data_IF_646898496876
#
_entry.id   IF_646898496876
#
_cell.length_a   1.000
_cell.length_b   1.000
_cell.length_c   1.000
_cell.angle_alpha   90.00
_cell.angle_beta   90.00
_cell.angle_gamma   90.00
#
_symmetry.space_group_name_H-M   'P 1'
#
loop_
_entity.id
_entity.type
_entity.pdbx_description
1 polymer ?
#
# COMPACT_ATOMS: atom_id res chain seq x y z
N UNK A 1 5.33 -71.20 -64.31
CA UNK A 1 4.42 -70.71 -63.38
C UNK A 1 5.09 -69.78 -61.96
N UNK A 2 5.21 -68.93 -62.24
CA UNK A 2 5.22 -67.87 -60.57
C UNK A 2 6.51 -67.63 -60.56
N UNK A 3 7.16 -66.22 -60.99
CA UNK A 3 7.16 -65.06 -60.10
C UNK A 3 8.28 -65.03 -59.10
N UNK A 4 9.30 -64.20 -60.06
CA UNK A 4 10.17 -63.06 -59.18
C UNK A 4 10.27 -63.05 -57.81
N UNK A 5 11.59 -63.41 -57.29
CA UNK A 5 12.44 -61.77 -56.46
C UNK A 5 13.81 -61.80 -56.82
N UNK A 6 14.00 -60.31 -56.99
CA UNK A 6 15.75 -59.82 -56.95
C UNK A 6 15.21 -58.43 -56.00
N UNK A 7 16.27 -58.66 -55.64
CA UNK A 7 16.42 -56.84 -54.53
C UNK A 7 16.36 -56.75 -53.66
N UNK A 8 16.79 -56.79 -52.36
CA UNK A 8 17.59 -55.12 -51.89
C UNK A 8 18.81 -55.07 -50.86
N UNK A 9 19.47 -54.42 -51.39
CA UNK A 9 20.68 -53.78 -50.13
C UNK A 9 20.53 -52.88 -49.04
N UNK A 10 20.61 -52.89 -48.65
CA UNK A 10 21.14 -51.42 -47.47
C UNK A 10 20.08 -50.94 -46.67
N UNK A 11 20.38 -51.03 -45.09
CA UNK A 11 19.79 -49.69 -44.30
C UNK A 11 20.50 -49.99 -42.99
N UNK A 12 21.85 -49.16 -43.13
CA UNK A 12 22.67 -48.99 -41.92
C UNK A 12 23.19 -47.26 -41.43
N UNK A 13 22.21 -46.76 -41.84
CA UNK A 13 22.92 -45.12 -42.03
C UNK A 13 21.83 -44.15 -41.22
N UNK A 14 20.59 -44.53 -40.75
CA UNK A 14 19.55 -43.75 -39.99
C UNK A 14 20.17 -43.29 -38.41
N UNK A 15 20.67 -43.53 -37.82
CA UNK A 15 21.15 -43.67 -36.22
C UNK A 15 21.85 -41.93 -36.27
N UNK A 16 22.61 -41.64 -36.78
CA UNK A 16 23.51 -40.66 -36.30
C UNK A 16 23.34 -39.10 -36.60
N UNK A 17 22.18 -38.96 -37.56
CA UNK A 17 21.60 -37.61 -37.78
C UNK A 17 20.96 -36.88 -37.21
N UNK A 18 20.09 -37.64 -36.10
CA UNK A 18 18.89 -37.03 -34.99
C UNK A 18 19.55 -36.97 -33.51
N UNK A 19 21.00 -37.67 -33.38
CA UNK A 19 21.28 -37.07 -32.24
C UNK A 19 21.98 -35.90 -32.44
N UNK A 20 22.70 -35.04 -33.61
CA UNK A 20 23.44 -33.52 -33.81
C UNK A 20 22.31 -32.76 -33.93
N UNK A 21 20.90 -33.16 -34.81
CA UNK A 21 20.23 -32.15 -34.72
C UNK A 21 19.58 -31.74 -33.14
N UNK A 22 19.17 -32.87 -32.20
CA UNK A 22 19.34 -32.40 -30.73
C UNK A 22 19.94 -31.66 -30.34
N UNK A 23 21.33 -31.78 -29.77
CA UNK A 23 22.62 -31.29 -29.72
C UNK A 23 22.36 -29.62 -29.93
N UNK A 24 22.28 -29.65 -31.40
CA UNK A 24 22.15 -28.46 -31.75
C UNK A 24 20.92 -27.15 -31.38
N UNK A 25 20.11 -28.19 -31.32
CA UNK A 25 18.45 -27.38 -30.30
C UNK A 25 19.24 -26.81 -29.23
N UNK A 26 19.40 -28.48 -28.52
CA UNK A 26 19.35 -27.90 -26.78
C UNK A 26 20.67 -26.68 -26.62
N UNK A 27 21.99 -26.65 -27.62
CA UNK A 27 22.67 -25.76 -27.02
C UNK A 27 21.98 -23.70 -27.64
N UNK A 28 21.33 -24.13 -28.39
CA UNK A 28 20.25 -23.23 -28.54
C UNK A 28 19.18 -22.68 -27.83
N UNK A 29 18.56 -23.67 -27.21
CA UNK A 29 17.68 -23.43 -26.11
C UNK A 29 18.34 -23.06 -24.95
N UNK A 30 19.13 -23.14 -24.12
CA UNK A 30 20.69 -23.10 -23.53
C UNK A 30 20.83 -21.80 -23.48
N UNK A 31 21.75 -21.29 -24.93
CA UNK A 31 22.03 -19.80 -24.65
C UNK A 31 20.39 -18.97 -24.63
N UNK A 32 19.53 -19.64 -25.30
CA UNK A 32 18.48 -18.13 -24.81
C UNK A 32 18.23 -18.18 -23.27
N UNK A 33 17.94 -19.50 -22.71
CA UNK A 33 17.82 -19.23 -21.29
C UNK A 33 18.86 -18.47 -20.12
N UNK A 34 19.76 -18.82 -20.81
CA UNK A 34 20.88 -18.15 -20.26
C UNK A 34 20.71 -16.44 -20.35
N UNK A 35 20.88 -15.73 -21.77
CA UNK A 35 20.21 -14.41 -21.32
C UNK A 35 18.76 -14.11 -21.11
N UNK A 36 18.15 -15.07 -21.36
CA UNK A 36 16.37 -14.72 -20.14
C UNK A 36 16.86 -14.67 -19.57
N UNK A 37 17.86 -15.20 -18.28
CA UNK A 37 17.70 -15.34 -16.89
C UNK A 37 18.76 -14.26 -16.77
N UNK A 38 19.60 -13.76 -17.86
CA UNK A 38 20.92 -12.26 -17.30
C UNK A 38 19.84 -11.15 -17.32
N UNK A 39 18.63 -11.10 -18.34
CA UNK A 39 17.73 -9.94 -18.61
C UNK A 39 16.77 -9.94 -17.07
N UNK A 40 16.47 -10.96 -16.89
CA UNK A 40 15.62 -10.83 -15.49
C UNK A 40 15.98 -10.38 -14.18
N UNK A 41 17.76 -11.06 -14.16
CA UNK A 41 18.23 -10.66 -13.26
C UNK A 41 18.50 -8.85 -13.44
N UNK A 42 18.89 -8.51 -14.52
CA UNK A 42 18.75 -6.98 -14.58
C UNK A 42 17.43 -6.29 -14.37
N UNK A 43 16.32 -6.72 -14.67
CA UNK A 43 15.01 -6.08 -14.20
C UNK A 43 15.33 -5.80 -13.07
N UNK A 44 15.66 -7.73 -11.74
CA UNK A 44 15.69 -7.29 -10.37
C UNK A 44 16.40 -6.15 -10.04
N UNK A 45 17.62 -6.08 -10.43
CA UNK A 45 18.31 -5.09 -10.13
C UNK A 45 17.97 -3.82 -10.23
N UNK A 46 17.37 -3.51 -11.19
CA UNK A 46 16.66 -1.86 -11.61
C UNK A 46 15.31 -1.86 -10.41
N UNK A 47 15.09 -3.13 -10.17
CA UNK A 47 13.79 -2.44 -8.85
C UNK A 47 14.48 -2.54 -8.12
N UNK A 48 15.82 -3.08 -7.44
CA UNK A 48 16.02 -2.78 -6.11
C UNK A 48 16.46 -1.42 -6.05
N UNK A 49 16.99 -0.45 -7.25
CA UNK A 49 17.39 0.62 -7.27
C UNK A 49 16.46 1.73 -7.94
N UNK A 50 15.21 1.20 -7.51
CA UNK A 50 13.80 2.05 -8.18
C UNK A 50 13.74 2.58 -9.10
N UNK A 51 14.51 1.86 -9.90
CA UNK A 51 14.44 2.09 -11.49
C UNK A 51 12.91 0.99 -12.13
N UNK A 52 12.03 1.30 -11.93
CA UNK A 52 10.96 0.68 -12.50
C UNK A 52 10.42 0.62 -14.00
N UNK A 53 10.84 1.86 -14.07
CA UNK A 53 10.46 1.56 -16.02
C UNK A 53 11.63 0.89 -16.65
N UNK A 54 13.08 0.65 -16.07
CA UNK A 54 14.02 0.40 -17.13
C UNK A 54 13.59 -1.44 -16.29
N UNK A 55 13.13 -1.77 -15.55
CA UNK A 55 13.36 -3.07 -14.55
C UNK A 55 11.83 -3.85 -15.36
N UNK A 56 10.78 -2.82 -16.15
CA UNK A 56 9.65 -3.80 -16.90
C UNK A 56 9.96 -3.61 -18.12
N UNK A 57 11.23 -3.08 -18.62
CA UNK A 57 11.66 -3.23 -20.42
C UNK A 57 12.44 -4.25 -20.02
N UNK A 58 12.79 -4.78 -19.20
CA UNK A 58 13.88 -5.98 -18.93
C UNK A 58 12.54 -7.23 -19.07
N UNK A 59 11.66 -6.79 -18.01
CA UNK A 59 10.90 -7.86 -17.64
C UNK A 59 10.14 -8.55 -19.07
N UNK A 60 9.56 -7.52 -19.83
CA UNK A 60 8.76 -7.36 -20.83
C UNK A 60 9.81 -8.28 -21.81
N UNK A 61 11.06 -7.47 -22.33
CA UNK A 61 11.64 -8.60 -23.01
C UNK A 61 11.92 -9.93 -22.85
N UNK A 62 12.17 -10.29 -21.41
CA UNK A 62 12.32 -11.90 -21.46
C UNK A 62 10.88 -12.24 -21.49
N UNK A 63 9.69 -11.69 -21.57
CA UNK A 63 8.58 -12.56 -22.01
C UNK A 63 8.27 -12.71 -23.17
N UNK A 64 8.77 -11.30 -23.91
CA UNK A 64 8.46 -11.21 -25.67
C UNK A 64 9.43 -12.03 -26.63
N UNK A 65 10.65 -11.97 -25.72
CA UNK A 65 11.84 -12.96 -26.71
C UNK A 65 11.89 -14.10 -26.31
N UNK A 66 11.63 -14.28 -24.44
CA UNK A 66 12.02 -16.05 -23.93
C UNK A 66 10.75 -16.55 -24.04
N UNK A 67 9.42 -16.44 -24.07
CA UNK A 67 8.42 -17.02 -23.63
C UNK A 67 8.42 -18.72 -23.28
N UNK A 68 9.71 -19.37 -23.49
CA UNK A 68 9.62 -20.55 -22.98
C UNK A 68 10.94 -20.62 -21.98
N UNK A 69 11.45 -19.53 -21.46
CA UNK A 69 12.50 -19.57 -20.59
C UNK A 69 12.15 -19.58 -19.20
N UNK A 70 13.19 -20.07 -18.57
CA UNK A 70 12.71 -20.94 -16.84
C UNK A 70 12.15 -19.89 -16.12
N UNK A 71 12.38 -18.31 -16.33
CA UNK A 71 12.26 -17.12 -15.66
C UNK A 71 10.99 -16.29 -16.31
N UNK A 72 10.08 -16.32 -17.39
CA UNK A 72 9.44 -16.16 -18.21
C UNK A 72 7.82 -15.64 -17.49
N UNK A 73 7.48 -17.01 -16.46
CA UNK A 73 6.65 -16.55 -15.83
C UNK A 73 6.84 -16.23 -14.34
N UNK A 74 8.21 -15.72 -13.83
CA UNK A 74 8.70 -14.88 -12.88
C UNK A 74 8.75 -13.43 -13.51
N UNK A 75 8.87 -13.10 -14.55
CA UNK A 75 8.83 -12.02 -15.05
C UNK A 75 8.09 -11.08 -15.36
N UNK A 76 6.73 -12.03 -15.73
CA UNK A 76 5.24 -11.83 -15.88
C UNK A 76 4.84 -11.83 -14.58
N UNK A 77 5.03 -12.25 -13.35
CA UNK A 77 4.62 -11.86 -12.46
C UNK A 77 4.85 -10.88 -11.75
N UNK A 78 6.42 -10.32 -12.27
CA UNK A 78 6.74 -8.97 -11.69
C UNK A 78 6.09 -8.11 -12.11
N UNK A 79 5.86 -7.86 -13.32
CA UNK A 79 5.07 -7.20 -14.24
C UNK A 79 3.80 -6.88 -13.53
N UNK A 80 3.08 -7.79 -13.47
CA UNK A 80 1.99 -7.86 -13.02
C UNK A 80 1.72 -7.30 -11.47
N UNK A 81 2.42 -7.59 -10.99
CA UNK A 81 2.53 -6.92 -9.62
C UNK A 81 2.98 -5.25 -9.14
N UNK A 82 4.14 -5.11 -10.42
CA UNK A 82 4.19 -3.50 -10.53
C UNK A 82 2.90 -2.73 -11.05
N UNK A 83 2.00 -3.52 -12.00
CA UNK A 83 1.24 -3.14 -12.71
C UNK A 83 0.11 -2.60 -11.98
N UNK A 84 0.03 -3.45 -10.77
CA UNK A 84 -1.54 -3.59 -9.61
C UNK A 84 -0.93 -2.47 -8.78
N UNK A 85 0.50 -2.23 -8.36
CA UNK A 85 1.12 -1.73 -6.68
C UNK A 85 1.55 -0.46 -7.74
N UNK A 86 2.57 -0.24 -8.47
CA UNK A 86 3.04 0.53 -9.29
C UNK A 86 2.36 1.50 -9.93
N UNK A 87 1.88 1.31 -10.85
CA UNK A 87 1.26 2.26 -11.90
C UNK A 87 0.03 2.14 -11.62
N UNK A 88 -0.62 1.19 -10.55
CA UNK A 88 -2.32 1.32 -9.95
C UNK A 88 -2.85 1.03 -11.64
N UNK A 89 -2.49 0.54 -12.46
CA UNK A 89 -3.44 0.33 -13.66
C UNK A 89 -4.27 -1.60 -13.61
N UNK A 90 -5.18 -1.72 -13.38
CA UNK A 90 -5.75 -2.35 -13.16
C UNK A 90 -6.46 -3.47 -14.36
N UNK A 91 -6.31 -3.25 -15.60
CA UNK A 91 -6.43 -3.51 -16.59
C UNK A 91 -5.37 -4.58 -17.08
N UNK A 92 -3.79 -3.74 -16.81
CA UNK A 92 -2.76 -4.24 -17.64
C UNK A 92 -2.66 -5.54 -16.50
N UNK A 93 -2.59 -5.24 -15.13
CA UNK A 93 -2.37 -5.96 -14.22
C UNK A 93 -3.20 -7.50 -14.16
N UNK A 94 -4.54 -7.01 -14.72
CA UNK A 94 -5.32 -8.43 -15.20
C UNK A 94 -5.06 -9.01 -15.90
N UNK A 95 -4.73 -8.57 -17.32
CA UNK A 95 -4.07 -9.18 -18.51
C UNK A 95 -2.59 -9.71 -18.34
N UNK A 96 -1.95 -9.75 -17.75
CA UNK A 96 -1.12 -10.21 -17.15
C UNK A 96 -1.02 -11.44 -16.34
N UNK A 97 -1.96 -11.30 -14.65
CA UNK A 97 -2.52 -12.42 -14.22
C UNK A 97 -2.99 -13.40 -15.35
N UNK A 98 -3.88 -13.13 -16.03
CA UNK A 98 -4.74 -14.21 -16.94
C UNK A 98 -3.61 -14.89 -17.58
N UNK A 99 -2.59 -13.94 -18.31
CA UNK A 99 -1.77 -14.64 -19.00
C UNK A 99 -0.75 -15.31 -17.96
N UNK A 100 -0.83 -15.34 -17.16
CA UNK A 100 0.05 -16.14 -15.98
C UNK A 100 -0.16 -17.55 -16.24
N UNK A 101 -1.78 -17.25 -15.50
CA UNK A 101 -2.59 -18.91 -15.03
C UNK A 101 -3.03 -19.60 -16.60
N UNK A 102 -2.60 -19.11 -17.52
CA UNK A 102 -3.13 -19.34 -18.80
C UNK A 102 -1.72 -19.99 -19.77
N UNK A 103 -0.86 -19.52 -19.34
CA UNK A 103 0.36 -19.95 -20.78
C UNK A 103 1.15 -20.75 -19.45
N UNK A 104 1.13 -20.82 -18.04
CA UNK A 104 2.29 -21.03 -17.40
C UNK A 104 1.36 -21.82 -16.05
N UNK A 105 0.12 -22.40 -16.13
CA UNK A 105 -0.85 -22.79 -15.19
C UNK A 105 0.48 -23.71 -13.60
N UNK A 106 1.20 -24.40 -13.92
CA UNK A 106 1.90 -25.28 -13.69
C UNK A 106 3.38 -25.04 -12.85
N UNK A 107 3.63 -23.86 -13.18
CA UNK A 107 4.81 -22.69 -12.68
C UNK A 107 4.56 -22.62 -11.18
N UNK A 108 6.51 -22.40 -10.95
CA UNK A 108 6.26 -21.84 -9.29
C UNK A 108 5.74 -20.24 -9.28
N UNK A 109 5.98 -19.62 -10.53
CA UNK A 109 4.80 -18.07 -10.09
C UNK A 109 3.48 -18.89 -10.44
N UNK A 110 2.70 -19.85 -10.96
CA UNK A 110 1.46 -19.59 -11.08
C UNK A 110 0.82 -19.89 -9.85
N UNK A 111 0.73 -20.35 -8.51
CA UNK A 111 0.40 -19.74 -6.95
C UNK A 111 0.09 -18.25 -6.83
N UNK A 112 1.07 -17.62 -7.19
CA UNK A 112 0.80 -16.34 -7.13
C UNK A 112 0.06 -15.05 -8.50
N UNK A 113 0.21 -15.84 -9.18
CA UNK A 113 -0.83 -15.48 -10.39
C UNK A 113 -2.10 -15.37 -9.50
N UNK A 114 -2.48 -16.67 -9.17
CA UNK A 114 -3.38 -16.18 -7.92
C UNK A 114 -4.11 -15.53 -7.29
N UNK A 115 -3.18 -15.18 -6.09
CA UNK A 115 -3.04 -14.19 -5.34
C UNK A 115 -3.12 -12.60 -6.09
N UNK A 116 -2.17 -12.53 -7.45
CA UNK A 116 -2.81 -11.45 -8.20
C UNK A 116 -3.97 -10.93 -8.18
N UNK A 117 -4.86 -12.09 -9.12
CA UNK A 117 -5.89 -12.09 -8.94
C UNK A 117 -7.04 -11.36 -7.70
N UNK A 118 -6.57 -12.61 -6.80
CA UNK A 118 -7.44 -11.88 -5.45
C UNK A 118 -7.00 -10.58 -5.42
N UNK A 119 -5.85 -9.92 -5.12
CA UNK A 119 -5.99 -8.56 -4.84
C UNK A 119 -6.43 -7.58 -5.74
N UNK A 120 -6.00 -8.02 -7.18
CA UNK A 120 -7.34 -7.99 -8.30
C UNK A 120 -9.00 -6.98 -7.64
N UNK A 121 -9.35 -8.16 -7.32
CA UNK A 121 -10.88 -7.90 -6.98
C UNK A 121 -11.25 -7.10 -6.20
N UNK A 122 -10.13 -7.38 -4.75
CA UNK A 122 -10.17 -5.97 -3.90
C UNK A 122 -9.75 -4.63 -4.09
N UNK A 123 -8.66 -4.73 -5.33
CA UNK A 123 -8.38 -2.93 -5.71
C UNK A 123 -9.60 -2.52 -6.85
N UNK A 124 -10.34 -3.38 -7.37
CA UNK A 124 -11.53 -2.84 -8.06
C UNK A 124 -12.48 -2.47 -6.88
N UNK A 125 -12.92 -3.11 -5.97
CA UNK A 125 -14.19 -2.22 -4.80
C UNK A 125 -13.79 -3.53 -3.92
N UNK A 126 -15.03 -3.04 -2.76
CA UNK A 126 -15.07 -3.97 -1.62
C UNK A 126 -16.43 -4.37 -1.39
N UNK A 127 -17.07 -4.59 -2.50
CA UNK A 127 -18.77 -4.50 -2.34
C UNK A 127 -18.62 -6.29 -2.09
N UNK A 128 -19.17 -6.90 -1.14
CA UNK A 128 -19.60 -8.45 -0.62
C UNK A 128 -19.30 -9.34 -2.07
N UNK A 129 -19.81 -9.14 -3.15
CA UNK A 129 -18.92 -10.02 -4.55
C UNK A 129 -17.99 -9.41 -4.65
N UNK A 130 -17.10 -8.63 -4.48
CA UNK A 130 -15.64 -8.42 -4.89
C UNK A 130 -14.47 -9.19 -3.73
N UNK A 131 -15.19 -9.41 -2.74
CA UNK A 131 -14.58 -9.74 -1.29
C UNK A 131 -14.94 -11.20 -1.10
N UNK A 132 -15.96 -11.92 -1.90
CA UNK A 132 -15.80 -12.93 -2.18
C UNK A 132 -15.28 -13.89 -3.71
N UNK A 133 -15.44 -12.91 -4.53
CA UNK A 133 -14.07 -13.11 -5.75
C UNK A 133 -12.73 -13.24 -5.02
N UNK A 134 -12.64 -12.83 -4.58
CA UNK A 134 -10.81 -12.43 -4.00
C UNK A 134 -10.53 -13.88 -3.23
N UNK A 135 -11.23 -14.14 -2.27
CA UNK A 135 -11.18 -15.37 -1.31
C UNK A 135 -11.30 -16.69 -1.84
N UNK A 136 -12.03 -16.97 -3.12
CA UNK A 136 -12.18 -17.67 -3.67
C UNK A 136 -10.97 -18.08 -4.95
N UNK A 137 -10.54 -16.81 -5.02
CA UNK A 137 -9.14 -16.87 -5.84
C UNK A 137 -7.63 -17.08 -4.77
N UNK A 138 -7.96 -16.79 -3.64
CA UNK A 138 -6.88 -16.92 -2.45
C UNK A 138 -6.74 -18.52 -2.47
N UNK A 139 -8.11 -19.43 -2.19
CA UNK A 139 -8.82 -20.35 -1.64
C UNK A 139 -8.18 -21.51 -2.47
N UNK A 140 -7.83 -20.91 -4.19
CA UNK A 140 -6.93 -22.00 -4.88
C UNK A 140 -5.83 -22.39 -4.75
N UNK A 141 -5.18 -21.46 -4.39
CA UNK A 141 -3.34 -21.81 -3.82
C UNK A 141 -3.22 -22.53 -2.67
N UNK A 142 -3.98 -23.11 -1.49
CA UNK A 142 -3.15 -24.05 -0.88
C UNK A 142 -4.26 -25.04 -1.36
N UNK A 143 -5.53 -25.03 -2.89
CA UNK A 143 -5.91 -26.49 -3.14
C UNK A 143 -5.27 -26.88 -4.55
N UNK A 144 -4.21 -26.23 -5.12
CA UNK A 144 -3.98 -27.00 -6.43
C UNK A 144 -2.55 -26.64 -6.17
N UNK A 145 -1.82 -25.95 -4.90
CA UNK A 145 -0.30 -25.71 -4.85
C UNK A 145 0.14 -26.12 -3.43
N UNK A 146 -0.46 -27.01 -2.66
CA UNK A 146 -0.53 -27.15 -1.27
C UNK A 146 1.09 -26.87 -0.45
N UNK A 147 2.24 -27.57 -1.32
CA UNK A 147 3.71 -27.38 -0.92
C UNK A 147 3.93 -25.87 -1.14
N UNK A 148 3.43 -24.63 -1.93
CA UNK A 148 4.01 -23.77 -2.47
C UNK A 148 3.87 -22.78 -1.40
N UNK A 149 5.33 -22.10 -1.07
CA UNK A 149 5.58 -21.19 -0.35
C UNK A 149 4.35 -19.77 -0.40
N UNK A 150 4.04 -19.98 -1.82
CA UNK A 150 2.52 -18.77 -2.25
C UNK A 150 1.21 -18.89 -0.70
N UNK A 151 1.42 -20.01 -0.36
CA UNK A 151 0.20 -20.01 0.52
C UNK A 151 0.30 -19.65 1.95
N UNK A 152 1.17 -19.50 2.47
CA UNK A 152 1.34 -17.89 3.24
C UNK A 152 1.09 -16.87 2.79
N UNK A 153 1.33 -16.19 1.73
CA UNK A 153 0.34 -15.18 0.87
C UNK A 153 -0.73 -15.60 0.95
N UNK A 154 -0.95 -16.18 0.17
CA UNK A 154 -2.58 -16.30 -0.20
C UNK A 154 -3.18 -15.81 0.95
N UNK A 155 -3.26 -16.74 2.07
CA UNK A 155 -4.04 -16.98 3.68
C UNK A 155 -3.93 -15.63 3.59
N UNK A 156 -3.01 -14.66 4.13
CA UNK A 156 -2.75 -13.26 4.61
C UNK A 156 -3.66 -12.70 3.85
N UNK A 157 -3.46 -12.28 1.98
CA UNK A 157 -4.45 -11.56 1.58
C UNK A 157 -6.08 -12.25 1.73
N UNK A 158 -6.38 -13.48 1.82
CA UNK A 158 -7.69 -13.80 2.15
C UNK A 158 -8.35 -13.05 3.64
N UNK A 159 -6.98 -13.37 4.82
CA UNK A 159 -7.05 -12.81 6.32
C UNK A 159 -7.49 -11.36 6.05
N UNK A 160 -6.76 -10.59 5.18
CA UNK A 160 -6.64 -9.05 5.26
C UNK A 160 -8.28 -8.52 4.65
N UNK A 161 -8.41 -9.38 3.51
CA UNK A 161 -9.40 -9.16 2.94
C UNK A 161 -10.43 -8.92 3.79
N UNK A 162 -10.96 -10.12 4.30
CA UNK A 162 -11.83 -10.49 5.53
C UNK A 162 -11.87 -9.47 6.48
N UNK A 163 -10.68 -9.15 7.03
CA UNK A 163 -10.70 -7.82 7.97
C UNK A 163 -10.93 -6.48 7.38
N UNK A 164 -10.54 -5.97 6.39
CA UNK A 164 -11.17 -5.03 5.25
C UNK A 164 -12.38 -4.94 5.12
N UNK A 165 -13.08 -6.13 5.18
CA UNK A 165 -14.80 -6.56 4.92
C UNK A 165 -15.51 -6.60 6.91
N UNK A 166 -14.78 -6.29 7.46
CA UNK A 166 -15.00 -6.47 8.58
C UNK A 166 -15.35 -7.65 9.75
N UNK A 167 -15.39 -8.89 9.03
CA UNK A 167 -14.94 -10.20 9.12
C UNK A 167 -14.42 -10.50 10.29
N UNK A 168 -13.94 -9.89 11.26
CA UNK A 168 -13.18 -10.28 12.24
C UNK A 168 -12.62 -11.20 12.66
N UNK A 169 -13.60 -12.70 12.93
CA UNK A 169 -13.01 -14.12 13.21
C UNK A 169 -12.45 -14.74 12.26
N UNK A 170 -13.13 -14.69 10.91
CA UNK A 170 -12.50 -15.20 9.80
C UNK A 170 -11.47 -14.99 9.35
N UNK A 171 -11.06 -13.40 9.49
CA UNK A 171 -9.76 -12.92 9.09
C UNK A 171 -9.10 -13.55 10.17
N UNK A 172 -9.09 -13.42 11.56
CA UNK A 172 -8.16 -13.80 12.82
C UNK A 172 -7.61 -15.73 12.44
N UNK A 173 -8.89 -16.09 11.73
CA UNK A 173 -8.28 -18.03 11.29
C UNK A 173 -7.33 -18.17 10.57
N UNK A 174 -7.52 -17.11 9.43
CA UNK A 174 -6.69 -17.29 8.19
C UNK A 174 -5.16 -17.06 9.13
N UNK A 175 -4.78 -15.76 9.63
CA UNK A 175 -3.93 -15.36 10.08
C UNK A 175 -3.32 -16.67 11.19
N UNK A 176 -4.01 -17.20 11.85
CA UNK A 176 -3.83 -18.02 13.00
C UNK A 176 -2.93 -19.18 11.86
N UNK A 177 -3.61 -19.66 10.67
CA UNK A 177 -2.46 -20.68 10.23
C UNK A 177 -1.28 -20.37 9.82
N UNK A 178 -1.19 -19.16 9.51
CA UNK A 178 0.18 -18.53 9.05
C UNK A 178 0.83 -18.91 10.32
N UNK A 179 0.77 -18.70 11.17
CA UNK A 179 1.47 -18.58 12.55
C UNK A 179 1.86 -19.85 12.77
N UNK A 180 1.42 -20.77 12.59
CA UNK A 180 1.05 -22.64 12.87
C UNK A 180 2.16 -23.00 12.10
N UNK A 181 1.62 -22.77 10.28
CA UNK A 181 2.13 -22.83 9.79
C UNK A 181 3.61 -22.71 8.86
N UNK A 182 4.16 -21.31 9.07
CA UNK A 182 5.04 -20.55 8.77
C UNK A 182 5.73 -19.61 9.70
N UNK A 183 5.57 -20.00 10.97
CA UNK A 183 6.01 -19.49 12.03
C UNK A 183 7.00 -18.43 12.00
N UNK A 184 8.02 -18.73 11.20
CA UNK A 184 9.30 -17.61 10.81
C UNK A 184 9.35 -17.07 9.28
N UNK A 185 8.06 -17.53 8.22
CA UNK A 185 8.40 -16.18 7.53
C UNK A 185 7.98 -14.74 7.77
N UNK A 186 8.57 -14.17 6.77
CA UNK A 186 7.82 -12.98 6.64
C UNK A 186 6.53 -12.35 6.72
N UNK A 187 5.74 -13.69 5.87
CA UNK A 187 3.92 -13.46 6.29
C UNK A 187 3.51 -13.56 7.61
N UNK A 188 4.18 -14.37 8.57
CA UNK A 188 3.65 -14.65 9.83
C UNK A 188 4.08 -13.35 11.15
N UNK A 189 5.13 -12.36 10.56
CA UNK A 189 5.19 -10.96 11.10
C UNK A 189 3.91 -10.17 10.69
N UNK A 190 3.50 -10.30 9.50
CA UNK A 190 2.37 -9.30 8.75
C UNK A 190 1.21 -9.92 9.34
N UNK A 191 1.10 -11.37 9.03
CA UNK A 191 -0.22 -11.69 9.97
C UNK A 191 -0.72 -11.57 11.61
N UNK A 192 0.15 -11.23 12.67
CA UNK A 192 0.46 -11.37 13.61
C UNK A 192 -0.03 -9.81 13.73
N UNK A 193 0.38 -8.87 12.94
CA UNK A 193 0.67 -7.33 13.28
C UNK A 193 -1.04 -7.33 12.81
N UNK A 194 -1.60 -7.79 11.24
CA UNK A 194 -3.26 -7.82 11.00
C UNK A 194 -3.74 -8.40 11.90
N UNK A 195 -3.34 -9.40 12.43
CA UNK A 195 -4.42 -9.87 13.84
C UNK A 195 -4.68 -8.87 15.05
N UNK A 196 -3.15 -8.23 15.52
CA UNK A 196 -3.62 -7.22 16.78
C UNK A 196 -4.07 -6.33 16.12
N UNK A 197 -4.48 -5.70 14.53
CA UNK A 197 -5.17 -4.67 14.46
C UNK A 197 -6.64 -5.32 14.28
N UNK A 198 -6.76 -6.53 13.83
CA UNK A 198 -7.90 -7.19 13.89
C UNK A 198 -8.70 -7.03 14.96
N UNK A 199 -8.25 -7.88 16.00
CA UNK A 199 -8.33 -7.92 17.61
C UNK A 199 -9.01 -6.31 18.47
N UNK A 200 -7.86 -5.39 17.68
CA UNK A 200 -8.48 -3.67 18.37
C UNK A 200 -9.71 -3.75 17.66
N UNK A 201 -9.67 -4.22 15.90
CA UNK A 201 -11.79 -3.51 15.58
C UNK A 201 -12.32 -4.15 16.28
N UNK A 202 -12.39 -5.47 16.95
CA UNK A 202 -13.04 -6.49 17.57
C UNK A 202 -13.39 -6.14 18.74
N UNK A 203 -12.47 -4.82 19.49
CA UNK A 203 -12.66 -4.24 21.04
C UNK A 203 -12.32 -5.70 21.67
N UNK A 204 -11.40 -6.47 21.76
CA UNK A 204 -10.29 -7.74 21.86
C UNK A 204 -9.19 -7.27 22.51
N UNK A 205 -8.64 -5.99 22.91
CA UNK A 205 -7.16 -5.52 22.99
C UNK A 205 -6.55 -6.32 24.06
N UNK A 206 -7.09 -7.11 24.88
CA UNK A 206 -5.97 -7.69 25.96
C UNK A 206 -5.28 -8.70 24.63
N UNK A 207 -5.83 -9.25 23.80
CA UNK A 207 -5.25 -9.95 22.55
C UNK A 207 -4.38 -9.77 21.86
N UNK A 208 -4.63 -8.06 21.51
CA UNK A 208 -3.78 -7.81 20.88
C UNK A 208 -2.37 -7.30 21.29
N UNK A 209 -2.05 -7.64 22.79
CA UNK A 209 -0.54 -7.00 23.14
C UNK A 209 0.02 -8.26 22.73
N UNK A 210 -0.73 -9.46 23.09
CA UNK A 210 0.33 -10.78 22.67
C UNK A 210 0.76 -11.15 21.68
N UNK A 211 0.15 -10.63 20.34
CA UNK A 211 0.18 -10.37 19.10
C UNK A 211 1.75 -9.61 18.85
N UNK A 212 1.91 -8.22 19.47
CA UNK A 212 2.45 -6.83 19.15
C UNK A 212 3.89 -7.59 19.71
N UNK A 213 3.12 -8.35 20.72
CA UNK A 213 4.70 -8.59 21.86
C UNK A 213 5.72 -9.77 21.24
N UNK A 214 4.53 -10.96 20.76
CA UNK A 214 5.45 -11.89 19.76
C UNK A 214 6.33 -11.18 18.73
N UNK A 215 5.32 -10.46 17.69
CA UNK A 215 6.37 -9.76 16.77
C UNK A 215 7.55 -9.11 16.95
N UNK A 216 7.76 -8.57 18.17
CA UNK A 216 8.99 -8.11 18.59
C UNK A 216 10.35 -8.47 19.19
N UNK A 217 9.64 -9.86 19.48
CA UNK A 217 10.83 -11.15 19.85
C UNK A 217 10.87 -11.56 19.01
N UNK A 218 10.32 -12.32 17.84
CA UNK A 218 10.43 -13.20 16.62
C UNK A 218 10.75 -12.93 15.67
N UNK A 219 10.38 -11.15 15.36
CA UNK A 219 10.99 -10.34 14.40
C UNK A 219 11.70 -9.25 14.53
N UNK A 220 12.88 -9.22 15.53
CA UNK A 220 13.87 -8.24 15.92
C UNK A 220 14.08 -7.65 14.54
N UNK A 221 14.00 -6.03 14.45
CA UNK A 221 14.96 -5.69 13.54
C UNK A 221 14.02 -5.35 12.34
N UNK A 222 12.67 -5.77 11.96
CA UNK A 222 12.00 -5.74 11.15
C UNK A 222 10.66 -4.61 11.07
N UNK A 223 10.33 -3.61 10.01
CA UNK A 223 9.38 -2.59 9.55
C UNK A 223 8.24 -3.18 10.33
N UNK A 224 7.68 -4.69 10.85
CA UNK A 224 6.84 -4.93 11.39
C UNK A 224 6.63 -4.96 13.07
N UNK A 225 7.72 -5.25 13.37
CA UNK A 225 8.46 -4.95 15.05
C UNK A 225 8.07 -3.97 15.34
N UNK A 226 8.75 -2.23 14.48
CA UNK A 226 8.92 -1.22 14.95
C UNK A 226 7.32 -0.74 14.86
N UNK A 227 6.37 -1.24 13.98
CA UNK A 227 5.03 -1.39 13.94
C UNK A 227 4.45 -1.54 14.97
N UNK A 228 4.47 -2.77 15.46
CA UNK A 228 4.12 -3.27 16.74
C UNK A 228 4.56 -2.48 18.06
N UNK A 229 5.45 -2.07 17.89
CA UNK A 229 5.93 -0.92 19.11
C UNK A 229 5.35 -0.02 19.77
N UNK A 230 4.66 0.78 18.50
CA UNK A 230 4.25 2.01 17.92
C UNK A 230 2.58 1.57 18.63
N UNK A 231 1.97 0.47 18.46
CA UNK A 231 0.78 -0.04 18.39
C UNK A 231 0.64 -0.52 19.46
N UNK A 232 1.56 -1.36 20.59
CA UNK A 232 1.70 -1.79 21.92
C UNK A 232 1.23 -0.59 22.90
N UNK A 233 2.61 0.57 22.07
CA UNK A 233 2.40 2.13 23.38
C UNK A 233 1.02 2.62 22.96
N UNK A 234 0.71 2.63 21.95
CA UNK A 234 -1.01 3.33 21.62
C UNK A 234 -1.83 2.64 22.76
N UNK A 235 -1.85 1.48 22.64
CA UNK A 235 -2.80 0.77 23.18
C UNK A 235 -2.66 0.26 24.82
N UNK A 236 -1.26 0.60 25.17
CA UNK A 236 -1.02 0.46 26.37
C UNK A 236 -1.17 1.84 26.90
N UNK A 237 -1.21 3.52 26.55
CA UNK A 237 -1.73 4.38 27.09
C UNK A 237 -3.16 4.67 26.78
N UNK A 238 -3.98 3.72 26.21
CA UNK A 238 -5.35 3.89 25.82
C UNK A 238 -6.09 2.90 27.10
N UNK A 239 -5.98 1.44 27.02
CA UNK A 239 -6.34 0.51 27.46
C UNK A 239 -5.54 0.57 29.56
N UNK A 240 -4.28 0.71 29.34
CA UNK A 240 -3.62 0.26 30.14
C UNK A 240 -3.33 0.77 31.07
N UNK A 241 -2.38 1.51 30.84
CA UNK A 241 -1.94 2.96 31.32
C UNK A 241 -3.76 3.93 31.41
N UNK A 242 -4.88 4.06 32.34
CA UNK A 242 -5.58 5.03 31.95
C UNK A 242 -5.07 6.20 31.33
N UNK A 243 -5.77 7.19 30.50
CA UNK A 243 -4.75 8.44 30.31
C UNK A 243 -5.06 9.22 31.68
N UNK A 244 -4.13 9.69 32.09
CA UNK A 244 -4.10 10.95 33.20
C UNK A 244 -5.09 11.32 32.93
N UNK A 245 -5.99 11.61 31.83
CA UNK A 245 -6.58 13.24 31.36
C UNK A 245 -8.13 11.83 31.67
N UNK A 246 -8.94 12.47 32.29
CA UNK A 246 -10.56 12.24 32.16
C UNK A 246 -11.44 13.35 31.50
N UNK A 247 -12.13 13.08 31.23
CA UNK A 247 -13.57 14.08 30.73
C UNK A 247 -14.03 14.55 31.95
N UNK A 248 -13.52 15.94 31.96
CA UNK A 248 -13.55 16.83 33.35
C UNK A 248 -15.03 17.37 33.67
N UNK A 249 -16.14 17.04 32.37
CA UNK A 249 -17.23 17.54 32.12
C UNK A 249 -17.42 19.34 32.62
N UNK A 250 -15.98 19.77 32.70
CA UNK A 250 -16.00 21.51 32.03
C UNK A 250 -15.52 22.06 30.75
N UNK A 251 -16.17 23.06 30.40
CA UNK A 251 -16.10 23.44 29.20
C UNK A 251 -14.43 24.58 29.19
N UNK A 252 -14.06 24.26 27.96
CA UNK A 252 -12.60 25.03 27.50
C UNK A 252 -13.29 26.53 27.91
N UNK A 253 -12.62 27.46 28.26
CA UNK A 253 -13.09 28.91 28.34
C UNK A 253 -14.15 28.99 29.11
N UNK A 254 -14.87 30.06 29.23
CA UNK A 254 -15.79 30.58 30.03
C UNK A 254 -17.21 29.99 29.97
N UNK A 255 -17.94 29.89 30.59
CA UNK A 255 -19.85 28.88 29.98
C UNK A 255 -19.95 29.80 29.25
N UNK A 256 -19.93 30.68 28.45
CA UNK A 256 -20.62 31.57 28.12
C UNK A 256 -20.09 31.50 26.53
N UNK A 257 -18.78 31.13 26.45
CA UNK A 257 -17.71 31.14 25.21
C UNK A 257 -18.56 29.89 24.69
N UNK A 258 -19.44 30.07 23.68
CA UNK A 258 -20.20 28.92 22.53
C UNK A 258 -19.46 29.02 21.36
N UNK A 259 -18.01 28.40 21.43
CA UNK A 259 -17.59 28.23 20.21
C UNK A 259 -18.55 27.00 19.49
N UNK A 260 -19.16 28.24 18.25
CA UNK A 260 -19.99 27.58 16.96
C UNK A 260 -18.87 27.27 16.18
N UNK A 261 -19.09 26.85 15.07
CA UNK A 261 -18.43 26.44 13.95
C UNK A 261 -16.71 25.93 13.72
N UNK A 262 -16.28 24.86 15.10
CA UNK A 262 -15.08 24.60 15.24
C UNK A 262 -14.55 24.31 13.74
N UNK A 263 -13.32 24.86 13.48
CA UNK A 263 -12.93 25.12 12.64
C UNK A 263 -11.33 23.47 12.26
N UNK A 264 -10.78 23.35 13.21
CA UNK A 264 -10.16 22.77 14.04
C UNK A 264 -9.83 22.78 15.74
N UNK A 265 -9.19 21.99 15.87
CA UNK A 265 -8.69 21.69 17.35
C UNK A 265 -7.16 20.94 17.11
N UNK A 266 -5.81 21.73 17.61
CA UNK A 266 -4.19 21.21 17.92
C UNK A 266 -3.36 21.02 19.10
N UNK A 267 -3.22 20.17 19.70
CA UNK A 267 -2.41 20.78 20.84
C UNK A 267 -0.81 20.69 20.45
N UNK A 268 0.04 22.09 21.12
CA UNK A 268 1.03 22.69 20.51
C UNK A 268 1.97 21.31 21.61
N UNK A 269 3.56 21.57 21.54
CA UNK A 269 4.07 21.13 22.37
C UNK A 269 4.40 21.09 23.91
N UNK A 270 3.87 22.31 24.09
CA UNK A 270 3.59 22.21 25.40
C UNK A 270 2.61 21.71 26.21
N UNK A 271 1.64 21.24 25.31
CA UNK A 271 0.15 21.32 26.14
C UNK A 271 -0.81 21.69 26.24
N UNK A 272 -0.88 22.90 25.39
CA UNK A 272 -2.07 23.68 24.80
C UNK A 272 -2.61 23.29 23.94
N UNK A 273 -3.84 23.96 24.33
CA UNK A 273 -4.66 23.49 23.36
C UNK A 273 -5.32 25.07 22.45
N UNK A 274 -4.94 24.74 21.01
CA UNK A 274 -5.51 25.73 20.06
C UNK A 274 -6.94 25.12 19.65
N UNK A 275 -7.86 26.10 19.51
CA UNK A 275 -9.39 25.56 19.14
C UNK A 275 -9.44 27.00 18.41
N UNK A 276 -9.84 26.66 16.70
CA UNK A 276 -9.87 27.10 15.11
C UNK A 276 -11.60 27.69 15.51
N UNK A 277 -11.99 28.55 15.01
CA UNK A 277 -13.57 28.88 15.41
C UNK A 277 -13.52 30.32 14.37
N UNK A 278 -14.67 30.49 14.09
CA UNK A 278 -15.20 31.78 13.18
C UNK A 278 -14.51 33.11 13.30
N UNK A 279 -14.42 33.39 14.29
CA UNK A 279 -13.22 34.41 14.92
C UNK A 279 -11.73 34.29 14.86
N UNK A 280 -11.41 33.24 14.29
CA UNK A 280 -9.70 32.76 14.58
C UNK A 280 -9.58 31.79 15.55
N UNK A 281 -8.46 31.93 16.31
CA UNK A 281 -7.62 30.72 16.95
C UNK A 281 -7.98 30.95 18.10
N UNK A 282 -8.68 30.45 19.38
CA UNK A 282 -8.38 30.74 20.91
C UNK A 282 -6.85 29.52 20.96
N UNK A 283 -6.08 30.18 22.24
CA UNK A 283 -5.29 28.94 22.90
C UNK A 283 -5.19 28.90 24.35
N UNK A 284 -5.54 27.95 24.79
CA UNK A 284 -5.79 27.57 26.13
C UNK A 284 -4.84 26.78 26.67
N UNK A 285 -4.86 27.19 27.61
CA UNK A 285 -3.37 26.12 28.84
C UNK A 285 -3.92 25.06 28.59
N UNK A 286 -3.16 23.98 29.48
CA UNK A 286 -4.10 22.68 29.70
C UNK A 286 -5.49 22.31 30.83
N UNK A 287 -5.36 23.17 31.69
CA UNK A 287 -6.50 23.65 32.55
C UNK A 287 -8.09 24.18 31.71
N UNK A 288 -7.85 24.56 30.83
CA UNK A 288 -8.80 25.10 29.95
C UNK A 288 -8.64 26.71 29.89
N UNK A 289 -8.06 27.63 30.60
CA UNK A 289 -7.94 29.20 30.76
C UNK A 289 -7.42 29.50 29.63
N UNK A 290 -7.86 30.48 29.06
CA UNK A 290 -7.21 31.26 27.71
C UNK A 290 -6.55 32.05 28.10
N UNK A 291 -5.18 31.44 27.23
CA UNK A 291 -4.20 32.11 27.15
C UNK A 291 -3.48 33.38 26.11
N UNK A 292 -4.28 33.13 25.11
CA UNK A 292 -3.76 34.27 23.91
C UNK A 292 -5.52 33.68 23.30
N UNK A 293 -5.54 35.00 21.71
CA UNK A 293 -6.92 34.51 20.75
C UNK A 293 -5.77 35.54 19.78
N UNK A 294 -5.50 34.81 18.67
CA UNK A 294 -5.35 35.38 17.47
C UNK A 294 -6.37 35.57 16.48
N UNK A 295 -6.85 37.00 16.43
CA UNK A 295 -7.64 37.38 15.51
C UNK A 295 -7.96 36.89 13.89
N UNK A 296 -9.01 36.65 13.23
CA UNK A 296 -9.22 36.40 12.39
C UNK A 296 -11.01 36.10 11.65
N UNK A 297 -10.84 35.83 10.36
CA UNK A 297 -12.19 36.31 9.71
C UNK A 297 -12.16 34.80 8.85
N UNK A 298 -13.58 34.19 9.78
CA UNK A 298 -14.04 32.63 9.01
C UNK A 298 -13.04 31.79 8.81
N UNK A 299 -11.38 31.62 9.56
CA UNK A 299 -10.73 30.56 8.43
C UNK A 299 -11.28 29.42 8.69
N UNK A 300 -11.08 28.73 7.26
CA UNK A 300 -11.83 27.00 7.23
C UNK A 300 -11.08 25.99 7.67
N UNK A 301 -9.93 26.52 8.00
CA UNK A 301 -8.66 25.82 9.07
C UNK A 301 -7.46 26.28 9.77
N UNK A 302 -7.02 25.99 10.19
CA UNK A 302 -5.31 26.30 10.64
C UNK A 302 -4.43 25.37 11.56
N UNK A 303 -3.07 25.67 10.80
CA UNK A 303 -2.31 24.71 11.63
C UNK A 303 -0.92 25.52 12.05
N UNK A 304 -0.11 25.32 13.15
CA UNK A 304 1.50 26.00 13.13
C UNK A 304 2.36 25.68 12.65
N UNK A 305 3.04 26.84 12.73
CA UNK A 305 4.55 26.70 11.65
C UNK A 305 5.33 27.21 13.02
N UNK A 306 6.55 26.58 13.04
CA UNK A 306 7.55 25.96 14.07
C UNK A 306 7.09 25.70 15.36
N UNK A 307 7.47 27.33 16.00
CA UNK A 307 6.96 26.60 17.71
C UNK A 307 6.13 27.13 18.47
N UNK A 308 4.88 28.21 17.15
CA UNK A 308 4.25 28.94 18.30
C UNK A 308 3.42 29.97 17.04
N UNK A 309 3.87 29.61 15.78
CA UNK A 309 3.16 30.70 15.05
C UNK A 309 1.88 29.64 14.08
N UNK A 310 0.52 30.66 14.59
CA UNK A 310 -0.53 30.25 13.92
C UNK A 310 -0.73 30.76 12.58
N UNK A 311 -0.58 29.95 11.79
CA UNK A 311 -1.70 30.19 10.36
C UNK A 311 -3.02 29.35 9.99
N UNK A 312 -3.37 30.54 9.57
CA UNK A 312 -5.05 30.27 9.61
C UNK A 312 -5.03 30.13 7.68
N UNK A 313 -6.30 30.04 7.93
CA UNK A 313 -6.68 29.17 6.15
C UNK A 313 -8.08 29.82 5.44
N UNK A 314 -7.77 30.82 4.72
CA UNK A 314 -9.28 31.17 4.47
C UNK A 314 -9.18 31.18 2.94
N UNK A 315 -10.28 30.32 1.89
CA UNK A 315 -10.97 30.77 0.37
C UNK A 315 -9.11 30.66 -0.14
N UNK A 316 -8.48 29.12 -0.11
CA UNK A 316 -7.11 29.01 -0.59
C UNK A 316 -6.05 30.26 -0.39
N UNK A 317 -6.18 30.64 0.32
CA UNK A 317 -5.08 31.75 0.90
C UNK A 317 -4.33 31.62 2.78
N UNK A 318 -2.91 31.00 2.54
CA UNK A 318 -2.60 31.08 4.04
C UNK A 318 -2.13 32.43 4.73
N UNK A 319 -2.55 32.79 6.16
CA UNK A 319 -2.31 34.65 6.97
C UNK A 319 -1.69 33.78 8.11
N UNK A 320 -0.24 33.53 8.18
CA UNK A 320 0.36 33.80 8.95
C UNK A 320 0.18 35.00 10.09
N UNK A 321 0.40 34.92 11.33
CA UNK A 321 -0.05 35.78 12.19
C UNK A 321 1.35 36.46 12.44
N UNK A 322 1.35 37.63 12.12
CA UNK A 322 1.95 38.50 11.95
C UNK A 322 2.91 39.46 10.63
N UNK A 323 2.59 38.00 9.39
CA UNK A 323 2.70 37.74 8.62
C UNK A 323 1.73 38.18 7.03
N UNK A 324 2.87 38.73 6.07
CA UNK A 324 1.89 38.85 4.61
C UNK A 324 0.86 37.52 4.66
N UNK A 325 -0.48 37.43 4.28
CA UNK A 325 -1.26 36.22 3.55
C UNK A 325 -0.55 35.74 1.93
N UNK A 326 -0.34 34.53 2.23
CA UNK A 326 0.06 33.85 0.83
C UNK A 326 -0.88 33.14 -0.31
N UNK A 327 -1.08 34.06 -1.39
CA UNK A 327 -2.31 33.42 -1.56
C UNK A 327 -1.71 31.74 -2.60
N UNK A 328 -2.56 30.24 -2.19
CA UNK A 328 -2.64 29.49 -3.14
C UNK A 328 -2.50 29.86 -5.05
N UNK A 329 -1.90 29.39 -5.29
CA UNK A 329 -2.26 29.02 -6.85
C UNK A 329 -1.96 27.77 -7.85
N UNK A 330 -2.97 27.05 -8.63
CA UNK A 330 -2.75 25.95 -8.07
C UNK A 330 -2.64 26.35 -9.97
N UNK A 331 -1.96 25.71 -11.19
CA UNK A 331 -1.64 25.45 -12.63
C UNK A 331 -2.39 24.69 -12.69
N UNK A 332 -3.45 25.17 -14.47
CA UNK A 332 -4.67 24.40 -14.73
C UNK A 332 -3.48 24.41 -15.74
N UNK A 333 -3.19 23.40 -17.17
CA UNK A 333 -2.97 23.02 -18.06
C UNK A 333 -4.03 23.80 -18.98
N UNK A 334 -3.55 24.84 -20.23
CA UNK A 334 -4.34 25.66 -21.43
C UNK A 334 -5.14 26.56 -20.29
N UNK A 335 -5.30 26.74 -19.02
CA UNK A 335 -6.18 27.72 -18.41
C UNK A 335 -5.60 28.81 -17.55
N UNK A 336 -5.73 29.87 -17.18
CA UNK A 336 -5.82 30.86 -15.85
C UNK A 336 -5.52 29.80 -14.49
N UNK A 337 -4.51 29.76 -13.86
CA UNK A 337 -4.24 29.37 -12.89
C UNK A 337 -5.48 29.60 -11.72
N UNK A 338 -5.87 28.59 -10.87
CA UNK A 338 -7.02 28.12 -10.19
C UNK A 338 -6.50 28.69 -8.61
N UNK A 339 -7.39 29.06 -7.79
CA UNK A 339 -7.17 29.31 -6.52
C UNK A 339 -8.01 28.27 -5.64
N UNK A 340 -7.90 27.10 -4.64
CA UNK A 340 -8.23 26.35 -4.06
C UNK A 340 -9.52 27.10 -3.22
N UNK A 341 -10.53 26.45 -3.11
CA UNK A 341 -12.05 27.35 -2.76
C UNK A 341 -12.03 26.57 -1.52
N UNK A 342 -11.94 25.47 -0.84
CA UNK A 342 -12.32 25.05 0.66
C UNK A 342 -11.58 23.87 0.56
N UNK A 343 -10.28 24.77 1.19
CA UNK A 343 -8.92 24.25 1.81
C UNK A 343 -9.66 23.88 3.59
N UNK A 344 -9.99 22.50 3.98
CA UNK A 344 -10.32 22.20 5.27
C UNK A 344 -9.44 21.37 6.39
N UNK A 345 -8.53 21.21 6.00
CA UNK A 345 -6.97 20.35 6.77
C UNK A 345 -5.71 21.16 5.91
N UNK A 346 -4.60 21.31 6.65
CA UNK A 346 -3.80 21.71 6.27
C UNK A 346 -2.55 20.76 7.27
N UNK A 347 -1.64 19.50 6.54
CA UNK A 347 -0.38 19.31 7.80
C UNK A 347 1.27 19.61 6.88
N UNK A 348 1.97 19.80 8.13
CA UNK A 348 2.96 19.68 7.52
C UNK A 348 4.10 18.53 7.79
N UNK A 349 4.82 18.44 6.63
CA UNK A 349 5.76 16.60 6.66
C UNK A 349 6.63 17.37 7.35
N UNK A 350 7.57 15.91 7.62
CA UNK A 350 8.77 16.39 8.25
C UNK A 350 10.05 17.15 6.93
N UNK A 351 9.84 16.95 6.06
CA UNK A 351 10.48 18.16 4.91
C UNK A 351 10.18 19.51 5.26
N UNK A 352 8.85 19.93 5.24
CA UNK A 352 8.47 21.38 5.76
C UNK A 352 7.31 21.33 4.71
N UNK A 353 7.74 21.12 3.13
CA UNK A 353 6.18 20.77 2.59
C UNK A 353 4.85 20.50 3.14
N UNK A 354 3.47 21.13 2.64
CA UNK A 354 2.63 21.24 3.39
C UNK A 354 1.55 20.35 2.21
N UNK A 355 0.53 19.31 2.95
CA UNK A 355 -0.43 18.78 2.65
C UNK A 355 -1.88 19.30 2.72
N UNK A 356 -2.64 20.00 1.61
CA UNK A 356 -3.87 20.52 1.88
C UNK A 356 -4.63 20.62 0.89
N UNK A 357 -6.19 19.79 2.27
CA UNK A 357 -7.46 19.28 1.32
C UNK A 357 -7.93 20.06 0.79
N UNK A 358 -8.01 20.60 -0.29
CA UNK A 358 -9.52 21.02 -1.28
C UNK A 358 -10.44 20.45 -1.59
N UNK A 359 -11.00 20.74 -0.65
CA UNK A 359 -12.51 19.35 -0.64
C UNK A 359 -13.40 19.69 -1.55
N UNK A 360 -13.29 20.63 -2.33
CA UNK A 360 -14.31 21.28 -3.38
C UNK A 360 -13.88 20.55 -4.91
N UNK A 361 -12.59 20.73 -4.89
CA UNK A 361 -12.00 20.12 -5.78
C UNK A 361 -11.09 18.72 -5.66
N UNK A 362 -11.97 17.93 -4.69
CA UNK A 362 -11.43 16.50 -4.39
C UNK A 362 -9.87 16.07 -4.48
N UNK A 363 -9.10 17.21 -4.19
CA UNK A 363 -7.98 16.51 -4.27
C UNK A 363 -7.13 17.63 -3.02
N UNK A 364 -5.76 16.63 -2.88
CA UNK A 364 -4.91 17.40 -2.00
C UNK A 364 -3.54 17.63 -3.16
N UNK A 365 -3.11 18.60 -2.45
CA UNK A 365 -2.56 19.56 -2.87
C UNK A 365 -1.24 19.66 -1.99
N UNK A 366 0.03 19.54 -2.55
CA UNK A 366 1.50 19.29 -1.95
C UNK A 366 1.95 20.56 -2.54
N UNK A 367 1.62 21.62 -1.05
CA UNK A 367 2.69 22.74 -1.26
C UNK A 367 3.93 22.79 -0.65
N UNK A 368 4.70 23.92 -1.26
CA UNK A 368 5.97 23.94 -0.51
C UNK A 368 5.34 25.21 1.02
N UNK A 369 6.61 25.04 2.02
CA UNK A 369 6.52 26.51 3.24
C UNK A 369 5.94 27.54 2.74
N UNK A 370 6.31 28.24 1.75
CA UNK A 370 5.86 30.00 1.76
C UNK A 370 4.15 29.61 0.72
N UNK A 371 3.63 28.39 0.42
CA UNK A 371 2.13 27.99 -0.13
C UNK A 371 2.48 27.93 -1.06
N UNK A 372 3.80 27.77 -2.23
CA UNK A 372 3.52 27.53 -3.80
C UNK A 372 3.45 26.64 -3.67
N UNK A 373 2.50 26.32 -4.66
CA UNK A 373 2.16 24.74 -5.25
C UNK A 373 3.04 23.89 -5.78
N UNK A 374 3.55 22.51 -5.94
CA UNK A 374 4.26 21.61 -5.97
C UNK A 374 3.83 20.59 -7.03
N UNK A 375 2.51 19.95 -6.49
CA UNK A 375 1.68 18.70 -6.95
C UNK A 375 0.52 18.41 -6.75
N UNK A 376 -0.01 18.23 -7.38
CA UNK A 376 -1.58 17.48 -7.33
C UNK A 376 -0.88 15.54 -6.37
N UNK A 377 -0.83 15.79 -4.85
CA UNK A 377 -0.39 14.47 -3.76
C UNK A 377 -1.79 13.39 -3.92
N UNK A 378 -3.11 13.88 -3.97
CA UNK A 378 -3.66 12.57 -4.16
C UNK A 378 -5.05 13.10 -4.69
N UNK A 379 -5.71 12.69 -4.91
CA UNK A 379 -7.37 12.43 -5.09
C UNK A 379 -8.20 12.29 -3.58
N UNK A 380 -9.27 12.87 -3.44
CA UNK A 380 -10.11 12.16 -2.90
C UNK A 380 -11.53 11.76 -3.16
N UNK A 381 -11.38 10.14 -2.97
CA UNK A 381 -12.77 9.66 -3.19
C UNK A 381 -13.61 9.69 -2.02
N UNK A 382 -14.44 10.55 -2.56
CA UNK A 382 -15.94 10.43 -1.30
C UNK A 382 -17.21 9.47 -1.77
#
# INVERSE_FOLDING_TARGET
>A
MGTQQRTRLALHVIGVGLLLAGAAGLFAAQGGDDLARRTYDSGVTFVQNGRYAEAIKDFQSVVDSFPQSSVADDALLQIGLYQLEGARDLAAAQAVADRLLKEYPSSDSAPMGYVLNGRLAIARGRAATDVETALASFERVPRLFPSSPAVAAARYYAGDTLRLARRGDESLAHFRRIELEYPRSIWAARADLASAISLVLSERVPQAFGKLQRIRQQFPGTREAESALNYNTILYRLYVRKPPYGFSGRFVGTANDRFRDVTGVAIDETGRVLLGHKQGVSIFDAKGTLVKAVPGVEPSAFFVEGRDRIVMVRAGTFIPEGLPPMVINVPMPGRAARQPEEIVAVITLSGGDRLAVDRKAKTVLRLTPGGKFVSNFANIDV
#
